data_IF_145080771303
#
_entry.id   IF_145080771303
#
_cell.length_a   1.000
_cell.length_b   1.000
_cell.length_c   1.000
_cell.angle_alpha   90.00
_cell.angle_beta   90.00
_cell.angle_gamma   90.00
#
_symmetry.space_group_name_H-M   'P 1'
#
loop_
_entity.id
_entity.type
_entity.pdbx_description
1 polymer ?
#
# COMPACT_ATOMS: atom_id res chain seq x y z
N UNK A 1 -0.99 -9.37 -54.07
CA UNK A 1 -0.25 -9.52 -52.75
C UNK A 1 0.50 -9.22 -51.70
N UNK A 2 1.53 -8.25 -52.18
CA UNK A 2 2.33 -7.92 -51.22
C UNK A 2 2.46 -6.06 -51.19
N UNK A 3 1.52 -6.01 -51.96
CA UNK A 3 1.48 -4.52 -52.10
C UNK A 3 0.39 -4.02 -50.91
N UNK A 4 -0.23 -4.61 -50.53
CA UNK A 4 -1.58 -4.32 -48.95
C UNK A 4 -0.50 -4.64 -47.96
N UNK A 5 -0.05 -5.98 -47.50
CA UNK A 5 0.47 -6.34 -46.93
C UNK A 5 1.96 -5.21 -46.71
N UNK A 6 2.22 -4.52 -47.38
CA UNK A 6 3.85 -3.05 -47.11
C UNK A 6 2.78 -1.89 -46.44
N UNK A 7 1.60 -1.79 -47.34
CA UNK A 7 0.31 -0.68 -46.95
C UNK A 7 -0.04 -0.76 -45.28
N UNK A 8 -0.38 -2.23 -44.74
CA UNK A 8 -0.53 -2.12 -43.33
C UNK A 8 0.45 -2.49 -42.91
N UNK A 9 1.76 -2.98 -43.02
CA UNK A 9 2.93 -2.47 -41.70
C UNK A 9 3.34 -1.13 -41.70
N UNK A 10 3.44 -0.26 -42.54
CA UNK A 10 3.89 1.02 -43.08
C UNK A 10 3.12 1.74 -42.01
N UNK A 11 2.00 1.59 -42.23
CA UNK A 11 0.62 2.41 -41.34
C UNK A 11 0.35 2.25 -39.93
N UNK A 12 0.73 0.77 -39.58
CA UNK A 12 1.44 0.20 -38.17
C UNK A 12 2.68 1.33 -37.69
N UNK A 13 3.10 1.38 -38.35
CA UNK A 13 4.58 2.05 -37.93
C UNK A 13 4.39 3.85 -37.74
N UNK A 14 3.41 3.96 -38.60
CA UNK A 14 2.84 5.75 -38.07
C UNK A 14 2.26 6.32 -37.19
N UNK A 15 1.50 4.67 -37.20
CA UNK A 15 0.15 5.19 -35.94
C UNK A 15 1.25 4.54 -34.53
N UNK A 16 2.72 3.82 -34.24
CA UNK A 16 3.37 3.68 -33.33
C UNK A 16 3.98 5.02 -33.21
N UNK A 17 4.17 5.45 -34.33
CA UNK A 17 5.00 7.08 -34.14
C UNK A 17 4.74 8.43 -33.14
N UNK A 18 3.32 8.50 -33.67
CA UNK A 18 2.24 8.97 -33.20
C UNK A 18 1.61 8.99 -32.10
N UNK A 19 2.02 7.21 -30.93
CA UNK A 19 1.85 7.09 -30.13
C UNK A 19 2.79 7.75 -29.02
N UNK A 20 4.06 6.83 -29.71
CA UNK A 20 5.37 6.97 -29.08
C UNK A 20 5.50 8.95 -28.66
N UNK A 21 5.08 9.43 -29.67
CA UNK A 21 5.03 11.28 -28.99
C UNK A 21 4.03 11.47 -27.88
N UNK A 22 2.55 10.73 -28.18
CA UNK A 22 2.25 10.90 -27.55
C UNK A 22 2.68 10.35 -25.68
N UNK A 23 3.30 9.44 -25.74
CA UNK A 23 3.81 8.98 -24.53
C UNK A 23 4.89 10.02 -24.20
N UNK A 24 5.44 10.39 -24.95
CA UNK A 24 6.81 10.99 -24.14
C UNK A 24 6.05 12.97 -24.19
N UNK A 25 5.17 13.39 -24.33
CA UNK A 25 4.32 14.58 -24.16
C UNK A 25 3.63 13.75 -22.66
N UNK A 26 3.23 12.92 -22.30
CA UNK A 26 2.75 12.95 -21.13
C UNK A 26 3.24 12.03 -20.06
N UNK A 27 4.79 12.32 -20.58
CA UNK A 27 5.81 11.31 -19.69
C UNK A 27 6.15 11.94 -18.41
N UNK A 28 6.07 13.28 -18.25
CA UNK A 28 6.34 14.49 -17.39
C UNK A 28 5.41 14.81 -16.70
N UNK A 29 4.11 14.17 -16.86
CA UNK A 29 2.78 14.65 -16.36
C UNK A 29 2.47 13.21 -15.18
N UNK A 30 1.93 13.93 -14.29
CA UNK A 30 1.42 12.55 -13.25
C UNK A 30 0.70 11.88 -13.70
N UNK A 31 0.35 10.64 -12.92
CA UNK A 31 -0.45 9.21 -14.02
C UNK A 31 -1.97 9.50 -12.76
N UNK A 32 -2.66 11.10 -12.79
CA UNK A 32 -4.09 11.02 -12.38
C UNK A 32 -5.05 10.46 -13.31
N UNK A 33 -6.40 10.34 -12.78
CA UNK A 33 -7.28 9.78 -13.64
C UNK A 33 -7.76 10.79 -15.07
N UNK A 34 -7.59 12.33 -14.07
CA UNK A 34 -7.81 12.95 -15.49
C UNK A 34 -6.73 13.13 -16.43
N UNK A 35 -5.45 13.34 -16.11
CA UNK A 35 -4.08 12.80 -17.05
C UNK A 35 -4.49 11.83 -17.67
N UNK A 36 -4.48 10.63 -17.28
CA UNK A 36 -4.79 9.54 -17.78
C UNK A 36 -6.21 9.81 -18.92
N UNK A 37 -7.30 10.16 -18.40
CA UNK A 37 -8.40 10.75 -19.67
C UNK A 37 -7.98 11.46 -20.71
N UNK A 38 -7.23 12.57 -20.03
CA UNK A 38 -6.79 13.72 -21.24
C UNK A 38 -6.18 12.78 -22.25
N UNK A 39 -5.03 12.18 -22.02
CA UNK A 39 -3.68 11.71 -23.08
C UNK A 39 -4.84 10.78 -23.93
N UNK A 40 -5.60 9.57 -23.39
CA UNK A 40 -6.84 9.37 -24.17
C UNK A 40 -7.24 10.05 -25.15
N UNK A 41 -8.11 10.88 -24.60
CA UNK A 41 -8.58 12.06 -25.57
C UNK A 41 -8.07 12.49 -26.57
N UNK A 42 -6.90 13.21 -26.37
CA UNK A 42 -5.85 13.34 -27.61
C UNK A 42 -5.22 12.73 -28.06
N UNK A 43 -4.98 11.21 -27.51
CA UNK A 43 -5.06 10.21 -28.62
C UNK A 43 -6.06 9.88 -29.51
N UNK A 44 -7.20 9.78 -29.39
CA UNK A 44 -8.52 9.86 -30.16
C UNK A 44 -8.42 11.10 -31.56
N UNK A 45 -8.30 12.16 -30.88
CA UNK A 45 -8.28 13.15 -32.02
C UNK A 45 -7.19 13.14 -32.67
N UNK A 46 -5.75 12.60 -32.62
CA UNK A 46 -4.26 12.54 -33.75
C UNK A 46 -4.93 11.18 -34.45
N UNK A 47 -5.77 10.22 -33.67
CA UNK A 47 -5.99 9.39 -34.60
C UNK A 47 -6.81 9.41 -35.47
N UNK A 48 -8.67 9.98 -35.16
CA UNK A 48 -9.35 10.43 -36.03
C UNK A 48 -8.62 11.58 -37.28
N UNK A 49 -8.01 12.47 -36.88
CA UNK A 49 -7.07 13.98 -37.43
C UNK A 49 -6.16 12.59 -38.79
N UNK A 50 -5.19 11.39 -38.05
CA UNK A 50 -4.52 11.13 -38.97
C UNK A 50 -5.47 10.04 -40.73
N UNK A 51 -6.45 9.87 -39.93
CA UNK A 51 -7.08 8.99 -40.93
C UNK A 51 -7.79 10.13 -42.10
N UNK A 52 -8.50 11.43 -41.08
CA UNK A 52 -9.02 12.43 -42.21
C UNK A 52 -7.77 12.57 -43.40
N UNK A 53 -6.50 13.07 -42.89
CA UNK A 53 -5.72 13.80 -43.47
C UNK A 53 -4.83 12.92 -44.69
N UNK A 54 -5.04 11.17 -43.95
CA UNK A 54 -4.84 10.16 -45.19
C UNK A 54 -5.81 9.59 -46.13
N UNK A 55 -6.89 10.39 -45.41
CA UNK A 55 -8.21 10.24 -46.77
C UNK A 55 -8.43 10.85 -47.94
N UNK A 56 -7.94 12.40 -47.03
CA UNK A 56 -7.50 13.62 -48.18
C UNK A 56 -6.68 13.53 -49.15
N UNK A 57 -5.61 12.48 -48.98
CA UNK A 57 -4.14 11.86 -50.01
C UNK A 57 -3.09 12.48 -49.83
N UNK A 58 -2.82 12.67 -48.66
CA UNK A 58 -2.00 13.61 -47.86
C UNK A 58 -0.71 12.64 -47.92
N UNK A 59 0.57 12.76 -47.97
CA UNK A 59 1.69 11.55 -47.74
C UNK A 59 2.03 11.76 -46.42
N UNK A 60 2.04 10.24 -45.88
CA UNK A 60 2.33 9.98 -44.35
C UNK A 60 3.25 10.74 -43.79
N UNK A 61 4.20 11.13 -44.12
CA UNK A 61 5.13 12.11 -43.62
C UNK A 61 5.06 13.31 -43.26
N UNK A 62 3.76 13.99 -44.70
CA UNK A 62 3.32 14.98 -44.01
C UNK A 62 1.94 15.09 -42.94
N UNK A 63 1.43 14.50 -42.83
CA UNK A 63 0.46 13.89 -42.03
C UNK A 63 1.19 14.00 -40.60
N UNK A 64 2.33 13.09 -40.16
CA UNK A 64 2.95 12.96 -39.01
C UNK A 64 3.29 14.43 -38.82
N UNK A 65 4.08 15.12 -39.74
CA UNK A 65 4.59 16.43 -39.38
C UNK A 65 3.37 17.31 -39.19
N UNK A 66 2.07 17.43 -39.80
CA UNK A 66 0.79 18.20 -39.58
C UNK A 66 -0.03 17.98 -37.91
N UNK A 67 0.09 16.40 -37.66
CA UNK A 67 -0.65 16.44 -36.47
C UNK A 67 0.14 16.73 -35.14
N UNK A 68 1.56 16.69 -35.19
CA UNK A 68 2.82 17.35 -34.62
C UNK A 68 2.79 18.73 -34.36
N UNK A 69 2.73 19.41 -35.41
CA UNK A 69 2.72 20.80 -34.97
C UNK A 69 1.19 21.02 -34.85
N UNK A 70 0.17 20.68 -34.88
CA UNK A 70 -1.45 20.77 -34.48
C UNK A 70 -1.43 20.56 -33.30
N UNK A 71 -0.91 19.40 -32.50
CA UNK A 71 -1.18 18.59 -31.42
C UNK A 71 0.38 19.22 -30.17
N UNK A 72 1.36 19.49 -30.85
CA UNK A 72 2.44 19.61 -30.33
C UNK A 72 3.13 20.12 -28.82
N UNK A 73 1.75 21.54 -28.78
CA UNK A 73 1.35 22.19 -27.66
C UNK A 73 0.82 21.58 -26.60
N UNK A 74 1.23 21.31 -25.65
CA UNK A 74 0.78 20.60 -24.63
C UNK A 74 -0.29 21.92 -23.57
N UNK A 75 0.62 22.78 -23.67
CA UNK A 75 0.48 24.03 -22.80
C UNK A 75 -0.73 24.97 -23.48
N UNK A 76 -1.24 25.06 -24.55
CA UNK A 76 -2.25 25.77 -25.10
C UNK A 76 -3.50 24.87 -25.41
N UNK A 77 -3.17 22.96 -25.52
CA UNK A 77 -4.46 21.96 -25.54
C UNK A 77 -4.79 22.02 -23.73
N UNK A 78 -3.39 22.27 -23.09
CA UNK A 78 -3.90 21.67 -21.34
C UNK A 78 -5.34 22.09 -20.76
N UNK A 79 -5.84 23.20 -21.49
CA UNK A 79 -6.74 23.83 -20.69
C UNK A 79 -7.98 23.36 -21.05
N UNK A 80 -8.55 22.76 -22.73
CA UNK A 80 -9.33 22.40 -23.08
C UNK A 80 -9.50 20.70 -22.80
N UNK A 81 -8.59 19.90 -21.97
CA UNK A 81 -8.51 19.01 -21.57
C UNK A 81 -8.66 18.83 -20.67
N UNK A 82 -8.60 20.36 -19.67
CA UNK A 82 -8.68 20.04 -18.13
C UNK A 82 -7.71 19.30 -17.47
N UNK A 83 -6.41 19.90 -17.86
CA UNK A 83 -4.93 19.52 -17.17
C UNK A 83 -4.11 20.52 -16.65
N UNK A 84 -4.86 21.91 -17.38
CA UNK A 84 -4.12 23.22 -17.20
C UNK A 84 -3.24 22.72 -15.75
N UNK A 85 -3.74 22.59 -14.98
CA UNK A 85 -3.03 22.45 -13.44
C UNK A 85 -2.22 21.68 -13.19
N UNK A 86 -1.50 20.77 -14.55
CA UNK A 86 -0.45 19.68 -14.35
C UNK A 86 0.07 20.11 -14.97
N UNK A 87 0.32 20.72 -16.00
CA UNK A 87 0.83 21.50 -17.24
C UNK A 87 1.82 22.62 -16.64
N UNK A 88 1.14 23.99 -16.02
CA UNK A 88 1.62 24.80 -15.77
C UNK A 88 1.32 24.49 -14.13
N UNK A 89 2.43 24.00 -13.33
CA UNK A 89 2.39 24.18 -11.67
C UNK A 89 2.80 25.26 -11.04
N UNK A 90 2.90 26.21 -11.70
CA UNK A 90 3.22 27.97 -11.36
C UNK A 90 1.91 28.48 -11.08
N UNK A 91 0.38 27.76 -11.64
CA UNK A 91 -0.80 27.99 -11.19
C UNK A 91 -1.44 27.09 -9.50
N UNK A 92 -0.52 26.63 -9.29
CA UNK A 92 -0.70 25.58 -8.09
C UNK A 92 -0.54 27.01 -6.98
N UNK A 93 -1.49 27.37 -6.37
CA UNK A 93 -2.00 28.05 -5.17
C UNK A 93 -0.89 28.11 -4.53
N UNK A 94 -0.29 29.04 -3.86
CA UNK A 94 0.87 29.18 -3.40
C UNK A 94 0.60 28.32 -1.83
N UNK A 95 -0.10 27.90 -1.78
CA UNK A 95 -0.37 26.93 -0.22
C UNK A 95 0.00 25.29 -0.86
N UNK A 96 -0.09 24.79 -2.15
CA UNK A 96 0.12 23.39 -2.51
C UNK A 96 2.03 22.86 -2.28
N UNK A 97 2.10 22.78 -0.97
CA UNK A 97 3.33 22.16 -0.49
C UNK A 97 3.76 20.72 -1.48
N UNK A 98 4.70 20.88 -2.26
CA UNK A 98 5.52 19.69 -2.87
C UNK A 98 6.10 18.79 -1.88
N UNK A 99 5.75 17.89 -1.96
CA UNK A 99 6.41 16.74 -1.24
C UNK A 99 7.58 15.92 -1.62
N UNK A 100 8.50 16.45 -1.19
CA UNK A 100 10.00 15.75 -1.28
C UNK A 100 10.25 14.02 -1.33
N UNK A 101 10.98 13.79 -2.40
CA UNK A 101 11.16 11.82 -2.06
C UNK A 101 11.50 11.81 -0.66
N UNK A 102 12.61 13.02 -0.24
CA UNK A 102 12.74 12.64 1.33
C UNK A 102 11.74 12.83 2.37
N UNK A 103 11.35 13.53 2.37
CA UNK A 103 9.80 13.56 3.15
C UNK A 103 8.47 12.46 2.80
N UNK A 104 8.34 12.05 1.56
CA UNK A 104 7.61 10.69 1.35
C UNK A 104 8.18 9.71 2.16
N UNK A 105 9.14 9.61 2.06
CA UNK A 105 10.38 8.47 2.30
C UNK A 105 10.56 8.67 4.47
N UNK A 106 10.18 9.46 4.81
CA UNK A 106 10.36 9.56 6.08
C UNK A 106 9.13 9.31 6.56
N UNK A 107 8.09 9.91 6.38
CA UNK A 107 6.34 9.57 6.44
C UNK A 107 6.10 7.43 5.91
N UNK A 108 6.81 7.23 5.01
CA UNK A 108 6.68 5.64 4.75
C UNK A 108 7.25 4.87 5.85
N UNK A 109 8.02 5.61 6.13
CA UNK A 109 9.18 5.00 7.60
C UNK A 109 8.04 4.95 8.76
N UNK A 110 7.83 6.51 9.22
CA UNK A 110 6.94 6.65 9.87
C UNK A 110 5.52 5.87 10.38
N UNK A 111 5.02 5.49 9.23
CA UNK A 111 3.85 4.53 9.14
C UNK A 111 3.74 3.32 9.31
N UNK A 112 5.24 2.95 8.95
CA UNK A 112 5.62 1.41 9.05
C UNK A 112 6.27 1.15 10.16
N UNK A 113 6.95 2.45 11.39
CA UNK A 113 7.06 1.72 12.88
C UNK A 113 5.42 1.99 13.58
N UNK A 114 4.92 2.98 12.81
CA UNK A 114 3.48 2.86 13.88
C UNK A 114 2.66 1.80 13.45
N UNK A 115 2.81 1.16 12.30
CA UNK A 115 1.98 -0.49 12.10
C UNK A 115 3.06 -1.59 12.73
N UNK A 116 4.14 -1.48 12.75
CA UNK A 116 4.58 -2.91 13.87
C UNK A 116 4.19 -1.99 15.49
N UNK A 117 4.31 -1.06 15.79
CA UNK A 117 3.69 -0.67 16.97
C UNK A 117 2.60 -1.13 17.73
N UNK A 118 1.17 -1.19 16.88
CA UNK A 118 0.16 -1.29 16.58
C UNK A 118 0.17 -2.90 16.91
N UNK A 119 0.72 -3.35 15.96
CA UNK A 119 0.76 -4.98 15.81
C UNK A 119 1.39 -5.21 17.03
N UNK A 120 2.13 -5.11 17.69
CA UNK A 120 2.74 -5.37 18.74
C UNK A 120 1.78 -5.03 20.02
N UNK A 121 1.54 -4.41 19.91
CA UNK A 121 0.20 -4.10 21.24
C UNK A 121 -1.14 -4.74 21.07
N UNK A 122 -1.53 -4.79 20.02
CA UNK A 122 -2.69 -6.35 19.91
C UNK A 122 -1.81 -7.48 20.24
N UNK A 123 -0.54 -7.93 20.18
CA UNK A 123 -0.02 -9.46 20.39
C UNK A 123 0.37 -9.53 21.55
N UNK A 124 0.45 -8.40 22.34
CA UNK A 124 0.55 -8.20 24.17
C UNK A 124 -0.65 -8.26 24.52
N UNK A 125 -1.60 -7.89 24.24
CA UNK A 125 -3.02 -7.99 24.61
C UNK A 125 -3.97 -9.57 24.57
N UNK A 126 -3.32 -9.93 22.87
CA UNK A 126 -3.77 -11.44 23.04
C UNK A 126 -2.79 -12.71 24.08
N UNK A 127 -1.84 -12.13 24.01
CA UNK A 127 -0.46 -13.03 24.80
C UNK A 127 -0.97 -12.73 26.24
N UNK A 128 -1.38 -11.33 26.79
CA UNK A 128 -1.97 -11.35 28.53
C UNK A 128 -2.33 -12.61 29.06
N UNK A 129 -3.74 -13.01 28.58
CA UNK A 129 -4.48 -14.02 29.41
C UNK A 129 -3.60 -15.40 29.79
N UNK A 130 -2.32 -15.50 28.87
CA UNK A 130 -1.12 -16.48 29.50
C UNK A 130 -0.84 -16.44 30.45
N UNK A 131 -0.87 -15.24 31.14
CA UNK A 131 0.18 -15.50 32.89
C UNK A 131 -0.67 -15.61 33.67
N UNK A 132 -2.24 -16.01 33.57
CA UNK A 132 -2.77 -16.10 34.69
C UNK A 132 -2.97 -17.60 34.18
N UNK A 133 -3.53 -18.17 33.08
CA UNK A 133 -3.55 -19.56 32.54
C UNK A 133 -2.26 -20.68 33.04
N UNK A 134 -1.48 -19.76 33.03
CA UNK A 134 -0.40 -20.29 33.78
C UNK A 134 0.06 -20.46 35.20
N UNK A 135 -0.27 -19.76 35.54
CA UNK A 135 0.06 -19.33 37.22
C UNK A 135 -0.91 -20.62 37.68
N UNK A 136 -1.78 -20.98 37.33
CA UNK A 136 -3.02 -22.36 37.54
C UNK A 136 -2.30 -23.64 37.14
N UNK A 137 -1.03 -23.70 36.53
CA UNK A 137 -0.14 -24.69 36.41
C UNK A 137 0.85 -24.96 36.98
N UNK A 138 1.28 -23.79 37.90
CA UNK A 138 2.91 -23.64 38.08
C UNK A 138 2.54 -23.43 39.58
N UNK A 139 2.32 -24.04 40.69
CA UNK A 139 2.48 -23.50 42.10
C UNK A 139 4.00 -23.00 41.90
N UNK A 140 4.44 -21.84 42.06
CA UNK A 140 5.90 -21.27 42.36
C UNK A 140 5.76 -21.66 43.10
N UNK A 141 7.24 -22.87 42.96
CA UNK A 141 8.10 -22.71 44.52
C UNK A 141 7.83 -22.58 45.73
N UNK A 142 6.17 -23.02 46.15
CA UNK A 142 6.09 -23.04 47.56
C UNK A 142 5.09 -22.21 48.53
N UNK A 143 5.12 -20.96 47.39
CA UNK A 143 4.07 -19.78 47.88
C UNK A 143 2.70 -20.31 48.02
N UNK A 144 2.24 -19.48 48.83
CA UNK A 144 0.69 -19.38 49.03
C UNK A 144 0.14 -19.37 47.31
N UNK A 145 -1.47 -20.42 47.30
CA UNK A 145 -2.16 -20.21 46.03
C UNK A 145 -2.07 -18.41 46.05
N UNK A 146 -2.66 -17.85 46.66
CA UNK A 146 -3.63 -16.30 46.95
C UNK A 146 -2.10 -15.97 46.36
N UNK A 147 -0.99 -15.75 46.65
CA UNK A 147 0.15 -14.54 46.42
C UNK A 147 0.68 -14.93 44.87
N UNK A 148 0.94 -16.30 44.53
CA UNK A 148 0.89 -16.87 42.87
C UNK A 148 -0.29 -15.93 42.26
N UNK A 149 -1.19 -16.55 42.38
CA UNK A 149 -2.30 -15.83 41.72
C UNK A 149 -2.30 -14.07 41.58
N UNK A 150 -2.30 -13.59 42.28
CA UNK A 150 -2.08 -12.07 42.79
C UNK A 150 -0.35 -11.52 42.12
N UNK A 151 0.40 -12.68 41.74
CA UNK A 151 1.99 -11.98 41.37
C UNK A 151 1.53 -11.96 39.36
N UNK A 152 0.29 -13.13 39.43
CA UNK A 152 -0.25 -13.33 37.46
C UNK A 152 -0.48 -12.71 37.24
N UNK A 153 -1.53 -11.99 38.23
CA UNK A 153 -2.96 -11.05 37.56
C UNK A 153 -1.89 -9.90 37.64
N UNK A 154 -1.00 -9.43 38.26
CA UNK A 154 0.30 -8.31 37.94
C UNK A 154 0.61 -8.18 36.45
N UNK A 155 1.01 -9.02 36.67
CA UNK A 155 1.83 -9.50 34.91
C UNK A 155 0.82 -9.07 34.28
N UNK A 156 -0.12 -9.71 34.06
CA UNK A 156 -1.51 -9.65 33.17
C UNK A 156 -1.29 -7.94 32.84
N UNK A 157 -1.58 -7.17 33.77
CA UNK A 157 -2.01 -5.52 33.80
C UNK A 157 -1.19 -5.01 33.88
N UNK A 158 0.24 -5.54 33.43
CA UNK A 158 1.39 -4.67 33.26
C UNK A 158 1.92 -5.10 31.90
N UNK A 159 1.43 -5.90 31.37
CA UNK A 159 1.62 -6.17 29.89
C UNK A 159 0.27 -5.23 29.40
N UNK A 160 -0.61 -5.32 29.76
CA UNK A 160 -2.08 -4.49 28.93
C UNK A 160 -1.35 -2.98 29.19
N UNK A 161 -1.13 -2.54 29.99
CA UNK A 161 -0.43 -1.26 29.87
C UNK A 161 0.87 -0.66 29.20
N UNK A 162 1.27 -2.03 28.71
CA UNK A 162 2.67 -1.50 27.93
C UNK A 162 1.87 -1.55 26.58
N UNK A 163 0.82 -2.54 26.17
CA UNK A 163 0.03 -2.44 25.14
C UNK A 163 -0.59 -1.09 24.82
N UNK A 164 -1.40 -0.90 25.85
CA UNK A 164 -1.70 0.70 26.17
C UNK A 164 -0.92 1.90 26.04
N UNK A 165 -0.02 2.07 26.33
CA UNK A 165 1.50 2.54 26.12
C UNK A 165 1.57 3.07 24.79
N UNK A 166 2.17 1.56 23.83
CA UNK A 166 2.48 1.41 22.61
C UNK A 166 1.27 2.59 21.41
N UNK A 167 0.08 1.79 21.85
CA UNK A 167 -0.93 2.42 21.35
C UNK A 167 -1.03 4.16 21.07
N UNK A 168 -0.87 4.40 22.28
CA UNK A 168 -0.65 6.12 22.39
C UNK A 168 0.91 6.75 22.22
N UNK A 169 1.71 6.26 22.22
CA UNK A 169 2.35 6.29 21.40
C UNK A 169 2.89 6.50 20.01
N UNK A 170 2.35 5.48 19.76
CA UNK A 170 2.32 5.32 18.33
C UNK A 170 1.38 6.36 17.61
N UNK A 171 0.00 6.51 18.38
CA UNK A 171 -0.98 7.83 17.43
C UNK A 171 -0.19 8.81 17.92
N UNK A 172 0.25 9.36 18.80
CA UNK A 172 0.82 10.63 18.97
C UNK A 172 2.23 10.93 18.01
N UNK A 173 2.85 9.88 18.05
CA UNK A 173 3.81 10.10 16.49
C UNK A 173 3.50 10.12 15.19
N UNK A 174 2.09 9.46 15.21
CA UNK A 174 1.66 9.70 13.36
C UNK A 174 0.98 11.21 13.66
N UNK A 175 0.81 11.49 14.72
CA UNK A 175 -0.30 12.95 14.79
C UNK A 175 0.77 13.85 13.40
N UNK A 176 1.73 14.10 13.82
CA UNK A 176 2.87 14.88 12.88
C UNK A 176 2.63 14.86 11.54
N UNK A 177 1.95 13.87 11.09
CA UNK A 177 1.52 13.90 9.61
C UNK A 177 0.08 13.43 9.34
N UNK A 178 -0.82 14.10 10.33
CA UNK A 178 -1.81 14.49 9.76
C UNK A 178 -2.41 15.23 8.47
N UNK A 179 -1.35 16.47 8.70
CA UNK A 179 -1.77 17.16 7.09
C UNK A 179 -1.53 16.90 6.10
N UNK A 180 -0.80 15.44 5.60
CA UNK A 180 -0.35 14.70 4.52
C UNK A 180 -1.68 14.32 4.61
N UNK A 181 -2.96 13.61 4.66
CA UNK A 181 -3.99 13.22 4.53
C UNK A 181 -5.03 14.52 4.72
N UNK A 182 -5.39 15.70 5.21
CA UNK A 182 -5.86 16.94 5.14
C UNK A 182 -5.84 17.73 3.95
N UNK A 183 -4.69 17.71 3.38
CA UNK A 183 -4.27 19.01 2.29
C UNK A 183 -4.16 18.41 0.92
N UNK A 184 -4.59 18.61 -0.18
CA UNK A 184 -3.59 18.28 -1.59
C UNK A 184 -1.91 18.81 -1.51
N UNK A 185 -1.53 17.83 -1.81
CA UNK A 185 -0.18 17.66 -2.57
C UNK A 185 0.56 17.60 -3.50
N UNK A 186 1.25 17.79 -4.23
CA UNK A 186 2.18 17.55 -5.68
C UNK A 186 3.07 16.40 -5.32
N UNK A 187 3.69 15.18 -5.75
CA UNK A 187 4.24 14.28 -5.62
C UNK A 187 4.94 14.35 -6.97
N UNK A 188 6.02 15.06 -6.95
CA UNK A 188 7.06 14.99 -8.30
C UNK A 188 7.10 13.68 -9.09
N UNK A 189 6.62 13.30 -10.22
CA UNK A 189 6.69 12.08 -10.87
C UNK A 189 7.48 11.44 -10.84
N UNK A 190 8.71 11.39 -10.80
CA UNK A 190 9.96 10.31 -10.20
C UNK A 190 10.13 9.99 -8.52
N UNK A 191 9.10 10.70 -8.24
CA UNK A 191 8.63 10.48 -6.27
C UNK A 191 7.48 9.08 -6.80
N UNK A 192 6.75 9.81 -7.23
CA UNK A 192 5.73 8.72 -7.49
C UNK A 192 5.92 7.69 -8.16
N UNK A 193 6.71 7.54 -9.10
CA UNK A 193 6.88 6.27 -10.13
C UNK A 193 7.89 5.03 -9.20
N UNK A 194 8.62 5.38 -7.92
CA UNK A 194 9.84 4.69 -7.28
C UNK A 194 8.87 4.11 -5.71
N UNK A 195 7.43 5.01 -5.37
CA UNK A 195 6.80 4.55 -4.57
C UNK A 195 5.64 3.80 -4.75
N UNK A 196 5.12 3.59 -6.48
CA UNK A 196 4.29 2.95 -7.43
C UNK A 196 5.49 1.44 -7.36
N UNK A 197 6.49 1.53 -7.56
CA UNK A 197 7.40 0.29 -7.54
C UNK A 197 7.31 -0.41 -6.73
N UNK A 198 7.66 0.42 -5.25
CA UNK A 198 7.65 -0.02 -3.98
C UNK A 198 6.16 -0.82 -3.10
N UNK A 199 5.31 -0.26 -4.19
CA UNK A 199 3.68 -0.90 -3.91
C UNK A 199 3.67 -1.99 -4.30
N UNK A 200 3.84 -2.39 -5.95
CA UNK A 200 3.43 -3.56 -6.39
C UNK A 200 4.70 -4.49 -6.05
N UNK A 201 5.96 -4.43 -5.63
CA UNK A 201 7.13 -5.23 -4.70
C UNK A 201 6.22 -5.77 -3.41
N UNK A 202 5.72 -4.67 -2.44
CA UNK A 202 4.87 -5.18 -1.55
C UNK A 202 3.21 -5.75 -1.88
N UNK A 203 2.99 -5.96 -3.14
CA UNK A 203 2.20 -6.80 -2.97
C UNK A 203 1.75 -8.34 -2.86
N UNK A 204 2.93 -8.68 -3.07
CA UNK A 204 3.35 -10.14 -3.07
C UNK A 204 3.21 -10.20 -1.86
N UNK A 205 4.55 -9.53 -0.92
CA UNK A 205 4.52 -9.93 0.45
C UNK A 205 3.28 -9.54 1.06
N UNK A 206 2.51 -8.97 1.13
CA UNK A 206 1.41 -8.59 1.98
C UNK A 206 0.29 -9.48 1.85
N UNK A 207 0.22 -10.25 0.36
CA UNK A 207 -1.21 -11.43 0.20
C UNK A 207 -0.01 -12.76 0.85
N UNK A 208 1.04 -12.91 0.90
CA UNK A 208 1.83 -14.21 1.77
C UNK A 208 1.53 -13.62 3.26
N UNK A 209 1.63 -12.63 3.62
CA UNK A 209 1.93 -12.22 5.07
C UNK A 209 0.13 -12.86 6.01
N UNK A 210 -1.12 -12.29 5.02
CA UNK A 210 -2.23 -12.17 5.67
C UNK A 210 -2.38 -13.95 5.28
N UNK A 211 -2.05 -14.68 4.00
CA UNK A 211 -2.63 -15.95 4.19
C UNK A 211 -1.86 -17.04 5.08
N UNK A 212 -0.52 -16.63 5.41
CA UNK A 212 0.21 -17.65 6.61
C UNK A 212 -0.19 -16.94 7.84
N UNK A 213 -0.51 -15.45 8.28
CA UNK A 213 -1.46 -15.44 9.61
C UNK A 213 -2.90 -15.70 9.38
N UNK A 214 -4.09 -16.11 8.63
CA UNK A 214 -4.94 -16.88 8.50
C UNK A 214 -4.60 -18.03 9.14
N UNK A 215 -3.65 -18.71 8.27
CA UNK A 215 -3.59 -20.34 8.24
C UNK A 215 -3.12 -20.50 10.09
N UNK A 216 -2.34 -19.73 10.07
CA UNK A 216 -1.64 -19.78 11.69
C UNK A 216 -2.88 -20.02 12.85
N UNK A 217 -3.92 -18.88 12.52
CA UNK A 217 -4.98 -18.56 13.48
C UNK A 217 -5.71 -19.55 13.07
N UNK A 218 -6.09 -20.51 11.96
CA UNK A 218 -6.77 -21.64 11.76
C UNK A 218 -6.29 -23.06 12.41
N UNK A 219 -4.96 -22.92 12.19
CA UNK A 219 -3.59 -24.18 12.82
C UNK A 219 -3.99 -23.69 14.32
N UNK A 220 -4.24 -23.00 14.59
CA UNK A 220 -3.86 -22.58 16.41
C UNK A 220 -4.97 -24.12 17.15
N UNK A 221 -6.05 -24.31 16.70
CA UNK A 221 -6.76 -25.64 17.46
C UNK A 221 -6.25 -27.09 17.28
N UNK A 222 -4.75 -27.03 16.33
CA UNK A 222 -4.15 -28.44 16.02
C UNK A 222 -3.30 -28.59 17.57
N UNK A 223 -3.14 -27.43 18.08
CA UNK A 223 -1.57 -28.19 19.67
C UNK A 223 -2.93 -28.29 20.56
N UNK A 224 -4.14 -27.86 20.15
CA UNK A 224 -4.74 -27.97 21.30
C UNK A 224 -5.25 -29.98 21.30
N UNK A 225 -6.07 -30.09 20.01
CA UNK A 225 -6.18 -31.11 20.15
C UNK A 225 -5.53 -32.42 20.20
N UNK A 226 -4.14 -32.18 19.50
CA UNK A 226 -2.82 -33.49 20.21
C UNK A 226 -2.97 -33.52 21.74
N UNK A 227 -2.67 -32.43 21.86
CA UNK A 227 -2.60 -32.14 23.44
C UNK A 227 -3.82 -33.05 25.05
N UNK A 228 -4.94 -32.57 23.94
CA UNK A 228 -6.20 -33.16 24.70
C UNK A 228 -6.16 -34.71 24.40
N UNK A 229 -5.40 -34.76 23.72
CA UNK A 229 -5.42 -36.77 23.37
C UNK A 229 -4.13 -37.36 23.87
N UNK A 230 -3.78 -37.03 24.02
CA UNK A 230 -2.82 -37.81 25.18
C UNK A 230 -3.24 -38.36 26.37
N UNK A 231 -2.87 -39.66 26.52
CA UNK A 231 -3.65 -40.65 27.61
C UNK A 231 -3.49 -40.39 29.05
N UNK A 232 -2.53 -39.42 29.45
CA UNK A 232 -2.38 -38.67 30.89
C UNK A 232 -2.67 -37.23 30.98
N UNK A 233 -3.56 -36.57 29.98
CA UNK A 233 -4.25 -35.28 30.39
C UNK A 233 -3.92 -34.77 31.48
N UNK A 234 -3.38 -34.25 31.96
CA UNK A 234 -3.74 -33.22 34.06
C UNK A 234 -4.21 -32.34 33.25
N UNK A 235 -4.68 -31.60 34.19
CA UNK A 235 -4.93 -30.02 34.60
C UNK A 235 -3.77 -29.21 33.52
N UNK A 236 -2.59 -29.30 33.96
CA UNK A 236 -0.82 -28.82 33.18
C UNK A 236 -1.42 -28.75 31.78
N UNK A 237 -1.74 -30.21 31.11
CA UNK A 237 -1.96 -30.28 29.51
C UNK A 237 -2.53 -29.53 28.82
N UNK A 238 -3.66 -29.42 29.82
CA UNK A 238 -5.29 -28.47 29.46
C UNK A 238 -5.13 -26.80 29.19
N UNK A 239 -4.82 -26.81 29.99
CA UNK A 239 -4.27 -25.18 30.17
C UNK A 239 -3.20 -24.49 29.68
N UNK A 240 -2.14 -25.62 29.30
CA UNK A 240 -0.75 -25.50 28.15
C UNK A 240 -1.49 -25.24 26.73
N UNK A 241 -2.14 -26.36 26.54
CA UNK A 241 -2.80 -26.10 25.56
C UNK A 241 -3.75 -24.81 24.90
N UNK A 242 -4.07 -24.28 26.01
CA UNK A 242 -5.21 -22.82 25.89
C UNK A 242 -4.37 -21.56 25.83
N UNK A 243 -2.58 -21.92 25.87
CA UNK A 243 -1.71 -20.70 26.02
C UNK A 243 -1.21 -21.19 24.69
N UNK A 244 -0.70 -22.07 24.36
CA UNK A 244 -0.40 -22.51 22.88
C UNK A 244 -1.64 -21.65 22.26
N UNK A 245 -2.92 -22.19 21.47
CA UNK A 245 -3.66 -21.33 20.66
C UNK A 245 -3.18 -20.14 21.01
N UNK A 246 -3.70 -19.70 22.21
CA UNK A 246 -3.45 -18.02 21.96
C UNK A 246 -2.45 -17.54 21.64
N UNK A 247 -0.92 -18.10 21.46
CA UNK A 247 0.13 -17.79 21.20
C UNK A 247 0.32 -17.72 19.53
N UNK A 248 -0.03 -18.91 18.74
CA UNK A 248 -0.64 -19.09 17.37
C UNK A 248 -1.41 -17.92 16.86
N UNK A 249 -2.66 -17.88 17.73
CA UNK A 249 -3.21 -16.34 17.34
C UNK A 249 -3.29 -14.88 17.30
N UNK A 250 -2.24 -14.82 18.30
CA UNK A 250 -1.06 -13.90 18.95
C UNK A 250 -0.52 -13.54 17.28
N UNK A 251 0.44 -14.60 17.29
CA UNK A 251 0.98 -14.64 16.04
C UNK A 251 0.28 -14.17 14.84
N UNK A 252 -0.64 -14.95 14.26
CA UNK A 252 -1.19 -14.87 13.20
C UNK A 252 -1.72 -13.50 13.05
N UNK A 253 -2.49 -12.82 14.06
CA UNK A 253 -3.23 -11.67 14.38
C UNK A 253 -2.09 -10.69 13.89
N UNK A 254 -0.75 -10.73 14.28
CA UNK A 254 0.42 -9.72 14.38
C UNK A 254 0.58 -9.50 12.41
N UNK A 255 0.93 -10.57 12.26
CA UNK A 255 0.87 -10.99 10.41
C UNK A 255 0.13 -9.95 9.66
N UNK A 256 -1.34 -10.63 10.31
CA UNK A 256 -2.26 -9.48 9.79
C UNK A 256 -2.05 -8.03 9.67
N UNK A 257 -2.05 -7.51 10.89
CA UNK A 257 -2.39 -6.01 11.64
C UNK A 257 -1.17 -5.41 11.05
N UNK A 258 -0.27 -6.19 11.01
CA UNK A 258 1.26 -5.32 10.55
C UNK A 258 1.10 -5.35 8.90
N UNK A 259 0.59 -6.56 8.46
CA UNK A 259 0.93 -6.57 6.96
C UNK A 259 -0.64 -5.27 6.09
N UNK A 260 -1.48 -5.14 7.16
CA UNK A 260 -2.64 -4.43 6.36
C UNK A 260 -2.18 -2.99 6.84
N UNK A 261 -1.75 -2.57 7.96
CA UNK A 261 -1.31 -1.30 8.45
C UNK A 261 0.27 -0.41 7.59
N UNK A 262 0.92 -1.34 6.79
CA UNK A 262 2.01 -1.41 5.84
C UNK A 262 1.33 -1.03 4.47
N UNK A 263 0.40 -1.88 3.69
CA UNK A 263 -0.32 -1.31 2.75
C UNK A 263 -1.46 -0.43 2.95
N UNK A 264 -1.84 -0.17 3.65
CA UNK A 264 -2.91 1.48 3.71
C UNK A 264 -1.32 2.91 3.51
N UNK A 265 -0.37 2.77 4.43
CA UNK A 265 0.75 3.55 4.22
C UNK A 265 1.05 4.11 2.68
N UNK A 266 1.27 2.92 2.01
CA UNK A 266 1.89 2.73 0.42
C UNK A 266 0.80 3.46 -0.48
N UNK A 267 -0.56 3.27 0.13
CA UNK A 267 -1.62 3.97 -0.79
C UNK A 267 -2.52 5.32 -0.51
N UNK A 268 -1.94 5.58 0.81
CA UNK A 268 -2.03 6.71 0.92
C UNK A 268 -0.90 8.33 0.60
N UNK A 269 0.13 7.66 -0.02
CA UNK A 269 1.16 8.09 -0.54
C UNK A 269 0.98 8.43 -2.20
N UNK A 270 0.33 7.94 -2.45
CA UNK A 270 -0.20 8.22 -4.00
C UNK A 270 -1.75 9.05 -4.38
N UNK A 271 -2.44 9.23 -3.86
CA UNK A 271 -3.41 10.31 -3.46
C UNK A 271 -3.27 11.63 -3.25
#
# INVERSE_FOLDING_TARGET
MTLISDLVIERKSDMETIRNYLESMFSQLPNTPEVLKAKYELGQMMEDKYSELIADGKSENEVIGTIIAEFGNLDELAESLGIGEFVHPQNISPNTKTLSYNDAAAYLKANARHAYCIALGVLLCIIAPISPIISDCTHFGGLSEDFSDAVSMTFFFVIIAIAVGLFVCSGINMSKWKYLKSEPYCIDFATASKLQEQKEGYRTTHALLITVGIMLCILSVVPSIILSSLPHSTDLTDDLSGAAVLLFVAVGVFMIVFSSAKKEALTLSLI
#
